data_IF_268030663709
#
_entry.id   IF_268030663709
#
_cell.length_a   1.000
_cell.length_b   1.000
_cell.length_c   1.000
_cell.angle_alpha   90.00
_cell.angle_beta   90.00
_cell.angle_gamma   90.00
#
_symmetry.space_group_name_H-M   'P 1'
#
loop_
_entity.id
_entity.type
_entity.pdbx_description
1 polymer ?
#
# COMPACT_ATOMS: atom_id res chain seq x y z
N UNK A 1 19.51 4.32 -3.22
CA UNK A 1 17.93 4.46 -3.37
C UNK A 1 17.19 5.10 -2.59
N UNK A 2 16.13 6.17 -2.96
CA UNK A 2 15.31 7.34 -1.98
C UNK A 2 13.79 7.09 -2.21
N UNK A 3 13.58 6.97 -1.04
CA UNK A 3 11.83 6.24 -1.05
C UNK A 3 11.42 7.79 -0.15
N UNK A 4 9.99 8.24 -0.72
CA UNK A 4 9.34 9.04 -0.27
C UNK A 4 7.82 8.93 0.33
N UNK A 5 7.06 9.17 0.77
CA UNK A 5 5.78 9.08 0.94
C UNK A 5 4.96 10.73 0.34
N UNK A 6 4.07 10.24 -0.47
CA UNK A 6 3.30 10.99 -0.71
C UNK A 6 1.78 11.59 -0.32
N UNK A 7 1.64 12.05 0.48
CA UNK A 7 0.27 12.26 2.26
C UNK A 7 -0.61 13.12 1.39
N UNK A 8 -1.68 12.60 1.26
CA UNK A 8 -2.78 13.15 0.79
C UNK A 8 -4.10 13.66 2.26
N UNK A 9 -4.22 12.85 3.32
CA UNK A 9 -4.90 13.03 4.37
C UNK A 9 -4.10 12.60 5.26
N UNK A 10 -4.19 13.02 6.32
CA UNK A 10 -3.48 12.77 8.13
C UNK A 10 -4.57 13.32 9.22
N UNK A 11 -3.84 13.07 10.49
CA UNK A 11 -4.90 13.69 11.81
C UNK A 11 -6.09 12.41 11.80
N UNK A 12 -6.20 11.49 11.29
CA UNK A 12 -7.77 10.75 10.88
C UNK A 12 -7.92 9.93 12.32
N UNK A 13 -8.78 8.93 12.28
CA UNK A 13 -9.05 7.40 13.21
C UNK A 13 -9.35 6.48 12.67
N UNK A 14 -9.30 5.30 13.21
CA UNK A 14 -10.60 4.04 12.84
C UNK A 14 -10.47 3.60 13.97
N UNK A 15 -11.81 2.69 14.49
CA UNK A 15 -11.85 1.96 15.48
C UNK A 15 -10.82 0.87 15.41
N UNK A 16 -11.36 -0.19 16.45
CA UNK A 16 -10.85 -1.78 16.66
C UNK A 16 -11.26 -2.50 15.47
N UNK A 17 -12.72 -2.35 15.44
CA UNK A 17 -13.18 -3.05 14.51
C UNK A 17 -12.86 -2.88 13.26
N UNK A 18 -12.88 -1.83 12.67
CA UNK A 18 -12.46 -1.49 11.79
C UNK A 18 -10.68 -2.10 11.27
N UNK A 19 -9.95 -1.62 12.26
CA UNK A 19 -8.48 -2.13 12.40
C UNK A 19 -8.26 -3.70 11.90
N UNK A 20 -9.35 -4.70 12.35
CA UNK A 20 -9.30 -5.26 13.23
C UNK A 20 -9.95 -6.90 12.73
N UNK A 21 -11.16 -6.41 12.51
CA UNK A 21 -12.44 -7.16 11.91
C UNK A 21 -12.51 -7.89 11.15
N UNK A 22 -11.21 -8.44 10.35
CA UNK A 22 -11.68 -9.12 9.16
C UNK A 22 -12.19 -10.25 8.87
N UNK A 23 -11.24 -10.86 10.03
CA UNK A 23 -11.78 -12.47 9.82
C UNK A 23 -13.34 -12.53 10.85
N UNK A 24 -13.30 -11.65 11.54
CA UNK A 24 -14.47 -11.49 12.40
C UNK A 24 -15.40 -10.30 12.44
N UNK A 25 -16.16 -10.01 11.89
CA UNK A 25 -16.77 -8.74 11.67
C UNK A 25 -17.71 -8.14 12.75
N UNK A 26 -18.08 -9.85 13.23
CA UNK A 26 -19.13 -9.34 14.17
C UNK A 26 -18.49 -9.73 15.90
N UNK A 27 -17.14 -9.76 15.65
CA UNK A 27 -16.70 -9.60 17.07
C UNK A 27 -17.09 -8.79 17.59
N UNK A 28 -16.57 -9.21 19.47
CA UNK A 28 -16.60 -7.61 20.42
C UNK A 28 -15.27 -7.46 20.02
N UNK A 29 -15.56 -5.79 20.40
CA UNK A 29 -14.05 -5.00 19.82
C UNK A 29 -14.92 -3.90 20.35
N UNK A 30 -13.54 -3.27 21.33
CA UNK A 30 -13.92 -2.18 22.12
C UNK A 30 -13.71 -0.91 21.38
N UNK A 31 -15.05 0.09 21.03
CA UNK A 31 -14.86 0.94 20.49
C UNK A 31 -14.35 2.11 20.90
N UNK A 32 -13.67 2.52 22.20
CA UNK A 32 -13.40 3.49 23.22
C UNK A 32 -11.48 3.23 22.22
N UNK A 33 -11.24 1.86 22.20
CA UNK A 33 -9.70 2.15 20.92
C UNK A 33 -9.76 2.00 19.57
N UNK A 34 -9.12 3.45 19.60
CA UNK A 34 -8.84 4.44 18.85
C UNK A 34 -7.45 4.02 18.15
N UNK A 35 -7.30 3.90 15.97
CA UNK A 35 -6.03 3.95 15.51
C UNK A 35 -5.58 4.97 15.27
N UNK A 36 -4.63 5.83 14.98
CA UNK A 36 -4.65 6.73 14.05
C UNK A 36 -4.49 6.27 12.51
N UNK A 37 -5.36 7.17 11.57
CA UNK A 37 -5.34 7.04 10.57
C UNK A 37 -4.96 8.20 9.47
N UNK A 38 -4.29 8.02 8.25
CA UNK A 38 -3.98 8.99 7.32
C UNK A 38 -4.31 8.17 6.22
N UNK A 39 -3.82 8.38 5.11
CA UNK A 39 -3.63 8.03 3.53
C UNK A 39 -2.40 9.01 3.07
N UNK A 40 -1.67 7.61 2.61
CA UNK A 40 -0.23 7.89 1.70
C UNK A 40 -0.30 6.97 1.06
N UNK A 41 0.50 7.31 -0.54
CA UNK A 41 1.43 6.44 -1.19
C UNK A 41 2.47 6.87 -1.52
N UNK A 42 3.67 5.84 -2.26
CA UNK A 42 4.98 6.25 -2.32
C UNK A 42 5.47 6.32 -3.50
N UNK A 43 6.68 7.09 -3.31
CA UNK A 43 7.61 6.82 -4.82
C UNK A 43 8.71 6.57 -4.22
N UNK A 44 9.19 5.56 -5.20
CA UNK A 44 11.13 5.44 -5.18
C UNK A 44 11.46 6.00 -6.48
N UNK A 45 12.78 6.73 -5.76
CA UNK A 45 13.68 7.26 -6.68
C UNK A 45 15.22 6.48 -6.62
N UNK A 46 15.52 5.34 -7.80
CA UNK A 46 16.69 4.23 -7.74
C UNK A 46 18.00 5.39 -8.10
N UNK A 47 17.72 6.70 -8.16
CA UNK A 47 18.58 7.46 -9.25
C UNK A 47 18.88 6.91 -10.97
N UNK A 48 18.16 6.08 -11.01
CA UNK A 48 17.99 6.00 -12.91
C UNK A 48 16.91 5.91 -13.08
N UNK A 49 15.36 5.50 -12.33
CA UNK A 49 14.05 5.57 -12.50
C UNK A 49 13.52 5.89 -11.16
N UNK A 50 12.43 6.84 -11.85
CA UNK A 50 11.26 6.91 -11.26
C UNK A 50 9.87 6.58 -10.85
N UNK A 51 9.53 5.16 -9.26
CA UNK A 51 8.94 4.65 -9.66
C UNK A 51 7.79 5.19 -8.90
N UNK A 52 6.00 4.89 -8.78
CA UNK A 52 5.08 5.17 -8.12
C UNK A 52 4.78 3.84 -7.54
N UNK A 53 4.45 3.71 -6.20
CA UNK A 53 3.72 2.58 -5.61
C UNK A 53 2.42 2.78 -5.24
N UNK A 54 1.51 3.26 -6.25
CA UNK A 54 0.27 3.19 -5.72
C UNK A 54 0.06 4.88 -6.81
N UNK A 55 -1.11 5.60 -6.69
CA UNK A 55 -1.34 7.08 -7.33
C UNK A 55 -2.37 7.65 -6.56
N UNK A 56 -3.14 7.18 -5.43
CA UNK A 56 -3.87 7.75 -4.63
C UNK A 56 -5.00 7.91 -5.52
N UNK A 57 -5.97 8.74 -4.99
CA UNK A 57 -7.06 9.41 -5.31
C UNK A 57 -6.43 10.58 -6.00
N UNK A 58 -7.37 11.00 -7.42
CA UNK A 58 -7.51 11.81 -8.18
C UNK A 58 -7.97 13.17 -7.45
N UNK A 59 -7.45 14.21 -8.21
CA UNK A 59 -6.90 16.24 -7.57
C UNK A 59 -8.75 16.16 -7.39
N UNK A 60 -8.58 17.14 -6.61
CA UNK A 60 -10.19 17.57 -6.20
C UNK A 60 -11.23 16.84 -5.35
N UNK A 61 -10.44 15.61 -5.16
CA UNK A 61 -11.34 14.44 -4.20
C UNK A 61 -11.55 15.14 -2.78
N UNK A 62 -12.92 15.55 -2.23
CA UNK A 62 -13.33 15.67 -1.19
C UNK A 62 -12.52 15.45 0.12
N UNK A 63 -12.26 16.83 0.84
CA UNK A 63 -12.11 15.86 2.43
C UNK A 63 -13.22 15.56 3.11
N UNK A 64 -12.85 14.31 3.76
CA UNK A 64 -14.16 13.33 4.05
C UNK A 64 -14.56 14.11 5.72
N UNK A 65 -16.39 14.04 5.70
CA UNK A 65 -16.66 14.52 6.65
C UNK A 65 -16.51 13.73 7.81
N UNK A 66 -15.65 14.16 9.54
CA UNK A 66 -15.95 13.44 10.51
C UNK A 66 -17.05 13.68 11.04
N UNK A 67 -17.26 12.23 11.00
CA UNK A 67 -19.03 11.92 11.76
C UNK A 67 -18.71 11.33 13.14
N UNK A 68 -19.68 11.73 14.03
CA UNK A 68 -19.62 10.74 15.79
C UNK A 68 -19.71 9.47 15.11
N UNK A 69 -18.96 8.81 15.84
CA UNK A 69 -19.68 7.23 15.44
C UNK A 69 -19.07 6.27 14.61
N UNK A 70 -18.51 7.28 13.62
CA UNK A 70 -17.74 6.52 12.50
C UNK A 70 -16.65 5.73 12.60
N UNK A 71 -16.62 4.04 12.32
CA UNK A 71 -15.89 3.38 12.38
C UNK A 71 -14.33 3.59 11.64
N UNK A 72 -14.41 4.94 10.50
CA UNK A 72 -13.13 5.07 9.93
C UNK A 72 -13.24 7.11 9.83
N UNK A 73 -12.40 7.90 10.07
CA UNK A 73 -12.11 8.75 9.11
C UNK A 73 -10.75 9.13 8.69
N UNK A 74 -10.43 9.51 7.10
CA UNK A 74 -8.78 9.19 6.79
C UNK A 74 -8.34 10.61 7.56
N UNK A 75 -8.82 11.69 7.77
CA UNK A 75 -8.46 12.73 8.20
C UNK A 75 -8.37 13.90 7.38
N UNK A 76 -7.46 14.80 7.95
CA UNK A 76 -7.76 16.47 7.47
C UNK A 76 -6.72 16.00 6.06
N UNK A 77 -7.42 17.05 5.11
CA UNK A 77 -6.72 17.14 3.53
C UNK A 77 -5.26 17.81 3.75
N UNK A 78 -4.51 17.17 3.83
CA UNK A 78 -2.96 17.88 3.69
C UNK A 78 -2.95 18.39 2.49
N UNK A 79 -3.11 17.36 1.31
CA UNK A 79 -2.87 18.04 -0.17
C UNK A 79 -3.61 17.38 -1.15
N UNK A 80 -4.03 17.78 -2.45
CA UNK A 80 -4.39 16.67 -3.55
C UNK A 80 -3.29 15.79 -4.00
N UNK A 81 -3.38 14.40 -4.41
CA UNK A 81 -2.46 13.46 -4.83
C UNK A 81 -1.01 14.43 -5.42
N UNK A 82 -1.31 15.05 -6.59
CA UNK A 82 -0.13 15.46 -7.70
C UNK A 82 0.63 16.98 -7.39
N UNK A 83 -0.33 17.45 -5.68
CA UNK A 83 0.15 18.35 -5.28
C UNK A 83 1.34 17.92 -4.25
N UNK A 84 0.94 17.21 -3.78
CA UNK A 84 1.82 15.99 -3.00
C UNK A 84 3.24 16.07 -3.76
N UNK A 85 3.05 15.17 -4.67
CA UNK A 85 3.88 14.55 -5.92
C UNK A 85 4.96 15.47 -5.77
N UNK A 86 4.27 17.11 -6.51
CA UNK A 86 4.74 18.11 -7.31
C UNK A 86 5.95 18.93 -6.22
N UNK A 87 5.32 18.56 -4.51
CA UNK A 87 5.96 19.32 -3.57
C UNK A 87 7.45 18.68 -3.14
N UNK A 88 7.35 17.16 -3.31
CA UNK A 88 8.61 16.48 -3.40
C UNK A 88 9.91 16.29 -4.31
N UNK A 89 9.51 17.70 -5.74
CA UNK A 89 10.15 18.19 -6.65
C UNK A 89 10.33 17.17 -7.31
N UNK A 90 9.69 16.03 -7.81
CA UNK A 90 9.28 15.75 -9.02
C UNK A 90 8.01 16.11 -10.30
N UNK A 91 8.35 15.81 -11.46
CA UNK A 91 7.16 16.07 -12.37
C UNK A 91 6.58 14.74 -13.12
N UNK A 92 5.64 14.55 -13.24
CA UNK A 92 4.78 13.32 -14.02
C UNK A 92 6.06 12.93 -15.19
N UNK A 93 5.69 13.75 -15.65
CA UNK A 93 7.59 12.86 -16.75
C UNK A 93 8.44 12.09 -16.40
N UNK A 94 8.86 12.32 -15.44
CA UNK A 94 9.94 11.42 -14.67
C UNK A 94 9.54 9.90 -14.31
N UNK A 95 8.20 9.70 -13.99
CA UNK A 95 7.62 8.76 -13.59
C UNK A 95 7.87 7.67 -14.62
N UNK A 96 8.75 6.51 -14.68
CA UNK A 96 9.07 5.58 -15.87
C UNK A 96 8.01 4.15 -15.26
N UNK A 97 7.46 4.04 -14.07
CA UNK A 97 6.50 2.92 -14.01
C UNK A 97 5.63 3.24 -13.01
N UNK A 98 4.95 2.95 -12.91
CA UNK A 98 3.56 2.41 -11.58
C UNK A 98 3.71 1.19 -11.12
N UNK A 99 3.91 0.68 -9.66
CA UNK A 99 3.16 -0.51 -9.29
C UNK A 99 2.39 -0.68 -8.26
N UNK A 100 0.86 -1.11 -9.01
CA UNK A 100 -0.38 -1.19 -8.58
C UNK A 100 -0.23 -2.16 -7.02
N UNK A 101 -0.52 -1.68 -5.87
CA UNK A 101 -1.03 -3.10 -4.55
C UNK A 101 -2.13 -3.60 -5.10
N UNK A 102 -3.35 -2.87 -5.57
CA UNK A 102 -4.20 -3.31 -6.02
C UNK A 102 -5.51 -1.77 -6.42
N UNK A 103 -6.68 -2.20 -6.94
CA UNK A 103 -7.51 -1.39 -7.97
C UNK A 103 -8.69 -0.34 -6.74
N UNK A 104 -8.03 -0.20 -5.40
CA UNK A 104 -8.86 0.71 -4.83
C UNK A 104 -9.01 2.28 -5.42
N UNK A 105 -9.98 3.11 -5.44
CA UNK A 105 -9.33 4.40 -6.11
C UNK A 105 -8.49 5.00 -5.27
N UNK A 106 -8.30 4.68 -3.82
CA UNK A 106 -6.98 5.79 -2.97
C UNK A 106 -5.87 5.23 -3.32
N UNK A 107 -5.57 4.00 -4.41
CA UNK A 107 -4.33 3.46 -4.66
C UNK A 107 -4.06 3.50 -6.10
N UNK A 108 -5.33 3.85 -7.27
CA UNK A 108 -5.41 3.79 -8.41
C UNK A 108 -5.88 4.54 -8.86
N UNK A 109 -6.75 6.01 -8.28
CA UNK A 109 -7.81 6.73 -9.20
C UNK A 109 -6.80 7.52 -10.00
N UNK A 110 -5.54 8.15 -9.65
CA UNK A 110 -4.73 9.27 -10.65
C UNK A 110 -3.54 8.82 -11.45
N UNK A 111 -3.98 7.74 -11.97
CA UNK A 111 -2.89 6.65 -13.32
C UNK A 111 -3.35 7.37 -14.31
N UNK A 112 -4.80 8.33 -14.60
CA UNK A 112 -4.38 9.05 -15.85
C UNK A 112 -3.40 10.32 -15.65
N UNK A 113 -2.66 10.55 -14.81
CA UNK A 113 -2.00 11.64 -14.59
C UNK A 113 -0.18 11.77 -15.11
N UNK A 114 -0.02 9.88 -15.66
CA UNK A 114 0.82 9.74 -16.25
C UNK A 114 1.03 8.34 -17.42
N UNK A 115 0.61 9.09 -18.00
CA UNK A 115 -0.16 8.43 -19.80
C UNK A 115 1.57 7.45 -20.10
N UNK A 116 2.25 7.94 -19.68
CA UNK A 116 3.77 7.59 -20.44
C UNK A 116 4.25 6.44 -19.77
N UNK A 117 3.87 6.54 -18.29
CA UNK A 117 3.92 5.16 -17.55
C UNK A 117 4.00 3.67 -17.86
N UNK A 118 5.11 2.64 -17.35
CA UNK A 118 4.33 1.38 -17.73
C UNK A 118 3.58 1.19 -16.38
N UNK A 119 2.52 0.75 -16.60
CA UNK A 119 1.57 0.50 -14.96
C UNK A 119 1.72 -1.04 -14.65
N UNK A 120 2.56 -1.37 -13.84
CA UNK A 120 2.68 -2.97 -13.36
C UNK A 120 1.55 -3.42 -12.88
N UNK A 121 0.57 -4.42 -13.41
CA UNK A 121 -1.06 -4.80 -12.22
C UNK A 121 -1.08 -6.09 -12.15
N UNK A 122 -1.97 -6.80 -11.37
CA UNK A 122 -2.10 -7.84 -11.49
C UNK A 122 -3.03 -8.39 -12.41
N UNK A 123 -3.33 -9.29 -13.44
CA UNK A 123 -4.37 -9.09 -14.16
C UNK A 123 -6.22 -9.17 -13.78
N UNK A 124 -6.30 -9.71 -12.40
CA UNK A 124 -7.23 -9.47 -12.21
C UNK A 124 -8.04 -7.88 -11.52
N UNK A 125 -6.69 -7.29 -11.45
CA UNK A 125 -7.37 -5.48 -10.52
C UNK A 125 -6.93 -4.90 -11.84
N UNK A 126 -6.21 -5.09 -13.12
CA UNK A 126 -6.36 -4.52 -14.31
C UNK A 126 -7.43 -5.07 -15.50
N UNK A 127 -8.05 -5.96 -15.12
CA UNK A 127 -9.65 -6.23 -15.57
C UNK A 127 -10.69 -5.67 -14.79
N UNK A 128 -10.95 -5.56 -13.46
CA UNK A 128 -11.56 -4.42 -12.54
C UNK A 128 -11.40 -2.27 -13.14
N UNK A 129 -10.31 -2.81 -13.03
CA UNK A 129 -10.10 -1.57 -13.54
C UNK A 129 -9.95 -0.56 -15.23
N UNK A 130 -10.47 -2.09 -15.85
CA UNK A 130 -10.60 -1.95 -17.67
C UNK A 130 -9.50 -1.11 -17.69
N UNK A 131 -8.26 -1.45 -17.47
CA UNK A 131 -7.05 -0.97 -18.22
C UNK A 131 -6.25 -1.92 -19.36
N UNK A 132 -6.17 -1.13 -20.11
CA UNK A 132 -5.70 -1.82 -21.47
C UNK A 132 -4.93 -0.63 -22.35
N UNK A 133 -4.22 -1.51 -22.79
CA UNK A 133 -3.12 0.01 -23.96
C UNK A 133 -1.58 -0.79 -23.63
N UNK A 134 -0.83 -0.57 -24.57
CA UNK A 134 0.79 -0.89 -24.53
C UNK A 134 1.49 -0.95 -23.54
N UNK A 135 1.05 0.44 -22.52
CA UNK A 135 1.78 0.90 -21.29
C UNK A 135 1.30 0.03 -19.85
N UNK A 136 0.32 -0.84 -20.20
CA UNK A 136 -0.18 -1.57 -19.22
C UNK A 136 0.29 -3.21 -18.96
N UNK A 137 1.33 -3.65 -17.67
CA UNK A 137 1.93 -4.92 -17.97
C UNK A 137 0.56 -5.64 -16.45
N UNK A 138 0.37 -6.39 -17.27
CA UNK A 138 -0.22 -7.34 -16.60
C UNK A 138 0.66 -8.42 -15.46
N UNK A 139 1.02 -8.08 -14.87
CA UNK A 139 1.98 -9.22 -14.13
C UNK A 139 1.58 -10.42 -13.62
N UNK A 140 2.66 -11.90 -14.10
CA UNK A 140 2.63 -12.98 -13.67
C UNK A 140 3.17 -13.39 -13.07
N UNK A 141 3.75 -12.88 -12.23
CA UNK A 141 4.92 -13.55 -10.75
C UNK A 141 5.63 -14.78 -11.56
N UNK A 142 6.22 -14.33 -12.33
CA UNK A 142 7.11 -15.66 -13.25
C UNK A 142 8.59 -15.30 -12.79
N UNK A 143 8.98 -14.86 -12.03
CA UNK A 143 10.13 -15.10 -11.41
C UNK A 143 10.23 -15.96 -10.22
N UNK A 144 9.36 -16.59 -9.95
CA UNK A 144 9.60 -17.71 -8.96
C UNK A 144 8.99 -17.23 -7.40
N UNK A 145 10.08 -17.51 -6.58
CA UNK A 145 9.51 -17.68 -5.18
C UNK A 145 10.49 -16.31 -4.51
N UNK A 146 10.16 -15.16 -3.83
CA UNK A 146 11.12 -14.40 -3.25
C UNK A 146 11.09 -14.88 -1.47
N UNK A 147 11.74 -14.83 -0.81
CA UNK A 147 12.00 -15.28 0.32
C UNK A 147 11.08 -16.61 0.47
N UNK A 148 10.04 -15.80 1.23
CA UNK A 148 8.96 -17.22 1.99
C UNK A 148 7.91 -17.32 1.11
N UNK A 149 7.62 -15.76 0.64
CA UNK A 149 6.99 -15.98 -0.94
C UNK A 149 7.04 -16.51 -2.11
N UNK A 150 5.76 -17.35 -2.42
CA UNK A 150 6.38 -18.53 -3.49
C UNK A 150 6.05 -17.83 -4.91
N UNK A 151 5.85 -16.65 -5.05
CA UNK A 151 5.43 -16.08 -6.38
C UNK A 151 5.83 -14.40 -6.42
N UNK A 152 7.02 -14.10 -7.20
CA UNK A 152 7.31 -12.86 -7.57
C UNK A 152 7.54 -12.41 -9.19
N UNK A 153 7.58 -11.38 -9.48
CA UNK A 153 8.00 -10.89 -10.39
C UNK A 153 9.33 -9.71 -10.36
N UNK A 154 10.25 -9.58 -10.96
CA UNK A 154 11.85 -8.65 -10.16
C UNK A 154 10.92 -7.56 -11.66
N UNK A 155 11.10 -6.16 -10.73
CA UNK A 155 10.37 -5.15 -11.58
C UNK A 155 11.53 -4.53 -12.03
N UNK A 156 12.59 -4.05 -11.00
CA UNK A 156 14.01 -2.97 -11.52
C UNK A 156 15.36 -4.17 -10.45
N UNK A 157 16.01 -3.43 -10.33
CA UNK A 157 17.60 -4.13 -9.10
C UNK A 157 16.89 -3.85 -7.76
N UNK A 158 16.55 -4.55 -7.27
CA UNK A 158 16.38 -5.12 -5.66
C UNK A 158 14.84 -4.13 -5.56
N UNK A 159 14.17 -4.34 -6.72
CA UNK A 159 12.37 -4.00 -6.39
C UNK A 159 11.48 -5.37 -7.06
N UNK A 160 10.64 -5.72 -6.34
CA UNK A 160 9.82 -7.16 -6.94
C UNK A 160 8.58 -6.62 -6.02
N UNK A 161 7.54 -6.85 -7.12
CA UNK A 161 6.28 -7.30 -6.89
C UNK A 161 5.88 -8.62 -6.57
N UNK A 162 5.06 -9.00 -5.30
CA UNK A 162 4.79 -10.14 -4.82
C UNK A 162 3.81 -10.43 -5.00
N UNK A 163 3.04 -11.65 -5.43
CA UNK A 163 1.55 -11.86 -5.32
C UNK A 163 1.31 -12.17 -3.44
N UNK A 164 0.02 -11.59 -3.54
CA UNK A 164 -0.39 -11.27 -1.54
C UNK A 164 -1.88 -10.80 -1.85
N UNK A 165 -2.61 -12.28 -2.77
CA UNK A 165 -4.25 -11.75 -2.70
C UNK A 165 -4.58 -12.61 -1.41
N UNK A 166 -5.92 -11.26 -1.15
CA UNK A 166 -6.98 -10.96 0.15
C UNK A 166 -7.70 -10.07 -0.25
N UNK A 167 -6.99 -8.99 -0.19
CA UNK A 167 -7.83 -7.43 0.33
C UNK A 167 -8.56 -7.40 -1.53
N UNK A 168 -7.55 -8.04 -2.32
CA UNK A 168 -8.81 -8.05 -3.50
C UNK A 168 -7.75 -9.20 -3.75
N UNK A 169 -8.59 -9.83 -4.88
CA UNK A 169 -8.22 -10.78 -5.53
C UNK A 169 -6.75 -10.84 -6.27
N UNK A 170 -6.73 -9.45 -6.32
CA UNK A 170 -5.45 -9.20 -7.41
C UNK A 170 -4.12 -8.77 -6.40
N UNK A 171 -4.79 -8.71 -5.05
CA UNK A 171 -3.63 -7.63 -4.63
C UNK A 171 -2.22 -8.28 -4.71
N UNK A 172 -1.24 -7.06 -4.68
CA UNK A 172 0.58 -7.55 -4.50
C UNK A 172 0.80 -6.60 -3.92
N UNK A 173 1.92 -6.80 -3.13
CA UNK A 173 3.24 -6.55 -1.94
C UNK A 173 4.34 -6.15 -3.05
N UNK A 174 4.62 -4.40 -2.76
CA UNK A 174 6.03 -4.29 -3.10
C UNK A 174 6.75 -4.42 -2.40
N UNK A 175 8.29 -4.69 -2.21
CA UNK A 175 9.52 -5.03 -1.40
C UNK A 175 10.48 -4.12 -2.44
N UNK A 176 11.16 -3.33 -1.60
CA UNK A 176 12.67 -2.40 -1.97
C UNK A 176 13.26 -2.82 -1.16
N UNK A 177 14.67 -3.59 -1.78
CA UNK A 177 15.98 -3.87 -1.13
C UNK A 177 16.56 -2.58 -1.35
N UNK A 178 17.26 -2.09 0.11
CA UNK A 178 17.81 -1.09 -0.03
C UNK A 178 19.37 -1.19 1.04
N UNK A 179 20.23 -1.07 1.20
CA UNK A 179 20.74 -0.46 2.70
C UNK A 179 21.19 -2.03 3.52
N UNK A 180 20.69 -3.29 2.63
CA UNK A 180 20.57 -4.65 4.07
C UNK A 180 18.96 -4.17 4.91
N UNK A 181 17.98 -3.18 4.03
CA UNK A 181 16.53 -3.18 4.48
C UNK A 181 15.88 -3.44 3.85
N UNK A 182 14.74 -4.13 4.16
CA UNK A 182 14.22 -4.12 2.91
C UNK A 182 12.50 -3.40 3.50
N UNK A 183 11.92 -2.84 2.40
CA UNK A 183 11.23 -1.49 2.35
C UNK A 183 9.87 -2.31 2.05
N UNK A 184 8.96 -2.94 2.89
CA UNK A 184 7.65 -3.58 2.61
C UNK A 184 6.28 -2.45 2.14
N UNK A 185 5.95 -1.86 1.12
CA UNK A 185 4.63 -1.71 0.81
C UNK A 185 3.69 -2.51 0.59
N UNK A 186 2.98 -2.70 1.29
CA UNK A 186 2.10 -4.05 1.16
C UNK A 186 0.45 -3.74 0.90
N UNK A 187 0.59 -2.75 0.53
CA UNK A 187 -1.21 -1.92 0.16
C UNK A 187 -1.98 -2.36 1.63
N UNK A 188 -3.01 -3.32 1.26
CA UNK A 188 -4.22 -3.01 2.60
C UNK A 188 -3.78 -4.51 3.23
N UNK A 189 -3.04 -5.27 3.19
CA UNK A 189 -2.78 -6.47 3.92
C UNK A 189 -3.23 -5.69 5.24
N UNK A 190 -2.86 -4.95 5.95
CA UNK A 190 -3.50 -4.35 7.06
C UNK A 190 -3.60 -2.96 7.06
N UNK A 191 -4.43 -2.34 7.76
CA UNK A 191 -4.79 -1.10 7.79
C UNK A 191 -3.41 -0.24 9.16
N UNK A 192 -2.86 -0.67 9.77
CA UNK A 192 -2.00 -0.21 11.14
C UNK A 192 -0.79 -1.46 10.95
N UNK A 193 -0.24 -0.85 11.68
CA UNK A 193 1.30 -1.75 12.33
C UNK A 193 0.21 -2.25 13.48
N UNK A 194 -0.66 -1.80 14.39
CA UNK A 194 -1.01 -2.42 15.39
C UNK A 194 -1.87 -3.76 14.83
N UNK A 195 -2.05 -3.62 13.95
CA UNK A 195 -2.84 -5.19 13.32
C UNK A 195 -1.80 -6.19 12.84
N UNK A 196 -1.01 -5.65 12.01
CA UNK A 196 0.23 -6.65 12.06
C UNK A 196 1.05 -7.29 13.50
N UNK A 197 0.96 -6.23 14.21
CA UNK A 197 1.49 -6.94 15.70
C UNK A 197 0.63 -7.68 16.14
N UNK A 198 -0.57 -7.41 16.30
CA UNK A 198 -1.65 -8.78 17.06
C UNK A 198 -2.18 -9.64 15.96
N UNK A 199 -1.50 -9.98 14.78
CA UNK A 199 -1.68 -10.94 14.02
C UNK A 199 -3.51 -10.71 14.03
N UNK A 200 -3.99 -9.73 13.06
CA UNK A 200 -5.42 -9.06 12.98
C UNK A 200 -5.63 -9.11 11.61
N UNK A 201 -6.28 -9.33 10.88
CA UNK A 201 -6.80 -8.60 9.51
C UNK A 201 -7.70 -7.55 9.71
N UNK A 202 -7.28 -6.62 8.85
CA UNK A 202 -8.28 -5.39 8.63
C UNK A 202 -9.18 -5.69 7.81
N UNK A 203 -10.27 -4.95 7.51
CA UNK A 203 -11.52 -5.16 6.87
C UNK A 203 -11.03 -5.57 5.77
N UNK A 204 -12.08 -6.66 5.25
CA UNK A 204 -11.37 -7.72 4.06
C UNK A 204 -12.64 -7.55 3.34
N UNK A 205 -12.59 -7.23 1.89
CA UNK A 205 -13.29 -7.19 0.83
C UNK A 205 -13.45 -8.48 -0.02
N UNK A 206 -13.07 -9.00 -0.73
CA UNK A 206 -13.10 -10.20 -1.38
C UNK A 206 -12.76 -11.99 -0.55
N UNK A 207 -11.20 -11.87 -0.16
CA UNK A 207 -10.85 -13.65 0.40
C UNK A 207 -10.11 -13.46 1.74
N UNK A 208 -10.98 -14.33 2.55
CA UNK A 208 -10.60 -13.77 3.80
C UNK A 208 -9.39 -15.06 4.20
N UNK A 209 -9.81 -15.79 3.15
CA UNK A 209 -8.54 -16.78 3.39
C UNK A 209 -7.31 -16.46 2.93
N UNK A 210 -7.02 -16.06 1.91
CA UNK A 210 -6.46 -15.89 1.06
C UNK A 210 -5.73 -14.79 1.78
N UNK A 211 -6.37 -13.83 2.47
CA UNK A 211 -5.58 -12.95 3.24
C UNK A 211 -5.42 -13.35 4.36
N UNK A 212 -5.41 -14.41 4.94
CA UNK A 212 -4.98 -14.98 6.42
C UNK A 212 -3.56 -15.54 5.78
N UNK A 213 -3.72 -16.35 5.21
CA UNK A 213 -2.07 -16.90 4.45
C UNK A 213 -1.08 -15.91 3.72
N UNK A 214 -1.92 -14.68 3.39
CA UNK A 214 -1.13 -13.25 2.84
C UNK A 214 -0.47 -12.72 3.88
N UNK A 215 -1.26 -12.31 5.43
CA UNK A 215 -0.68 -12.08 6.57
C UNK A 215 0.28 -12.84 7.27
N UNK A 216 -0.03 -14.28 7.17
CA UNK A 216 0.46 -14.99 8.07
C UNK A 216 2.32 -14.83 7.50
N UNK A 217 2.20 -15.11 6.06
CA UNK A 217 3.34 -15.12 5.27
C UNK A 217 3.94 -13.26 5.66
N UNK A 218 3.36 -12.77 5.49
CA UNK A 218 3.99 -11.51 5.73
C UNK A 218 4.67 -10.87 7.18
N UNK A 219 4.01 -11.80 8.19
CA UNK A 219 4.77 -11.79 9.76
C UNK A 219 5.81 -12.61 9.75
N UNK A 220 5.82 -14.34 8.87
CA UNK A 220 7.20 -14.19 8.96
C UNK A 220 8.72 -13.51 8.21
N UNK A 221 7.60 -13.08 7.19
CA UNK A 221 8.91 -12.23 6.54
C UNK A 221 9.22 -11.24 7.13
N UNK A 222 8.93 -10.63 8.19
CA UNK A 222 8.85 -9.29 9.25
C UNK A 222 9.80 -9.74 9.87
N UNK A 223 9.48 -11.23 10.54
CA UNK A 223 10.88 -11.93 11.76
C UNK A 223 12.04 -11.98 11.58
N UNK A 224 11.79 -12.58 9.74
CA UNK A 224 12.90 -13.36 9.36
C UNK A 224 14.04 -12.13 8.52
N UNK A 225 13.18 -11.02 8.36
CA UNK A 225 14.20 -9.72 7.74
C UNK A 225 13.42 -8.48 8.46
N UNK A 226 15.07 -7.48 8.17
CA UNK A 226 14.82 -6.18 8.55
C UNK A 226 14.15 -5.31 8.03
N UNK A 227 13.01 -5.02 8.37
CA UNK A 227 11.86 -4.81 7.44
C UNK A 227 11.47 -3.30 7.97
N UNK A 228 11.30 -2.49 7.13
CA UNK A 228 10.29 -1.08 7.12
C UNK A 228 9.10 -1.30 6.55
N UNK A 229 8.14 -1.18 7.54
CA UNK A 229 6.70 -1.60 7.21
C UNK A 229 6.10 -0.66 6.94
N UNK A 230 5.51 -0.23 5.48
CA UNK A 230 4.70 1.22 4.86
C UNK A 230 3.66 0.80 4.72
N UNK A 231 2.55 1.19 5.91
CA UNK A 231 1.34 1.34 5.86
C UNK A 231 0.94 2.27 4.75
N UNK A 232 -0.48 2.48 3.67
CA UNK A 232 -0.85 3.27 3.43
C UNK A 232 -1.84 4.00 4.03
N UNK A 233 -2.34 3.63 5.04
CA UNK A 233 -3.85 4.14 6.17
C UNK A 233 -3.06 4.19 7.30
N UNK A 234 -2.19 4.22 7.72
CA UNK A 234 -2.12 5.02 9.17
C UNK A 234 -0.41 6.04 9.24
N UNK A 235 -0.58 6.73 10.00
CA UNK A 235 0.85 7.64 9.74
C UNK A 235 1.95 6.80 10.20
N UNK A 236 2.09 5.67 11.04
CA UNK A 236 3.24 4.62 11.10
C UNK A 236 3.74 4.47 9.61
N UNK A 237 3.44 4.26 8.69
CA UNK A 237 3.93 4.29 7.30
C UNK A 237 4.97 5.46 7.25
N UNK A 238 4.60 6.56 6.87
CA UNK A 238 5.62 7.57 6.71
C UNK A 238 6.54 8.12 7.72
N UNK A 239 5.88 7.72 9.17
CA UNK A 239 6.90 7.66 10.34
C UNK A 239 8.03 6.82 10.47
N UNK A 240 7.80 5.51 10.13
CA UNK A 240 8.36 4.60 10.15
C UNK A 240 9.76 4.84 8.84
N UNK A 241 9.29 5.23 7.64
CA UNK A 241 9.99 5.69 6.67
C UNK A 241 11.05 6.87 6.85
N UNK A 242 10.98 7.28 7.62
CA UNK A 242 11.68 9.22 8.19
C UNK A 242 12.76 8.38 8.32
N UNK A 243 12.80 7.53 9.96
CA UNK A 243 13.69 6.87 10.79
C UNK A 243 13.93 5.66 9.98
N UNK A 244 13.98 5.37 8.93
CA UNK A 244 13.77 3.74 8.96
C UNK A 244 13.85 2.55 9.62
N UNK A 245 12.63 3.06 10.53
CA UNK A 245 12.00 1.92 11.48
C UNK A 245 11.80 0.78 11.26
N UNK A 246 12.79 -0.44 11.73
CA UNK A 246 12.12 -1.79 11.44
C UNK A 246 11.54 -2.47 12.44
N UNK A 247 10.62 -2.98 11.42
CA UNK A 247 9.04 -3.66 12.37
C UNK A 247 9.66 -4.49 13.44
N UNK A 248 9.27 -4.64 14.06
CA UNK A 248 9.20 -5.74 15.66
C UNK A 248 8.00 -5.90 15.66
N UNK A 249 7.07 -7.65 15.74
CA UNK A 249 6.14 -8.72 16.27
C UNK A 249 6.93 -9.07 17.69
#
# INVERSE_FOLDING_TARGET
>A
MEIKAIRMFDHGFMNQAFAFGGEDPKGTYDDQIIYRSSLQNFLIDTGEEVILVDTGFKNGYPAPAKKYGAPLYMGEKVADFMESFAALGYQPEQVTKILLTHKHPDHSAALEYFPHAKVYVSPQDADALKLSGENIVRVTYKDGPYKNFPACEKIADGIYLIEAKGHTYGNSIIIAEDGGLYYMFHGDVTYTDAALKANKLSIIFEDVKAARITLDRVREFVKNNPTVYLSTHCPEGYENLEIKRVMKL
#
